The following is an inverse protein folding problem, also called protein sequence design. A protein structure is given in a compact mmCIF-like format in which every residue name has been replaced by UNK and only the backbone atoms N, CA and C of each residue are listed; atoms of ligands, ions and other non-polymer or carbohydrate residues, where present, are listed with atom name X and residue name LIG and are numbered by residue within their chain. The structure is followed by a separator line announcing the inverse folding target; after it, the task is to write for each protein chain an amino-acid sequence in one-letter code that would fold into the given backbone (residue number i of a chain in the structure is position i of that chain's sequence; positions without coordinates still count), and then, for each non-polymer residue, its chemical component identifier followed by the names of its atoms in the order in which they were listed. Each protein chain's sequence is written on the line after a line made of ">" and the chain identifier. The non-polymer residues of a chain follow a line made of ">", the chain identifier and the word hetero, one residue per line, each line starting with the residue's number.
data_IF_460233448295
#
_entry.id   IF_460233448295
#
_cell.length_a   1.000
_cell.length_b   1.000
_cell.length_c   1.000
_cell.angle_alpha   90.00
_cell.angle_beta   90.00
_cell.angle_gamma   90.00
#
_symmetry.space_group_name_H-M   'P 1'
#
loop_
_entity.id
_entity.type
_entity.pdbx_description
1 polymer ?
#
# COMPACT_ATOMS: atom_id res chain seq x y z
N UNK A 1 33.17 6.00 -15.13
CA UNK A 1 32.44 6.65 -14.61
C UNK A 1 31.55 7.68 -15.62
N UNK A 2 30.45 6.93 -16.72
CA UNK A 2 29.39 7.58 -16.92
C UNK A 2 28.54 6.90 -18.03
N UNK A 3 27.99 5.39 -16.58
CA UNK A 3 27.08 4.43 -16.90
C UNK A 3 26.13 3.88 -16.07
N UNK A 4 26.64 4.42 -14.97
CA UNK A 4 25.79 4.08 -13.58
C UNK A 4 24.47 5.23 -13.47
N UNK A 5 24.58 6.47 -13.90
CA UNK A 5 23.59 7.25 -13.80
C UNK A 5 22.09 7.17 -14.98
N UNK A 6 22.33 6.53 -15.69
CA UNK A 6 21.33 6.17 -16.62
C UNK A 6 20.28 4.75 -16.29
N UNK A 7 20.84 3.94 -15.68
CA UNK A 7 20.32 2.85 -15.28
C UNK A 7 19.18 2.86 -14.05
N UNK A 8 19.63 3.85 -13.25
CA UNK A 8 18.90 4.09 -12.16
C UNK A 8 17.77 5.37 -12.08
N UNK A 9 17.73 6.04 -13.31
CA UNK A 9 16.40 6.67 -13.87
C UNK A 9 15.74 6.21 -14.65
N UNK A 10 15.89 4.94 -15.64
CA UNK A 10 15.07 3.92 -16.26
C UNK A 10 14.19 3.26 -15.61
N UNK A 11 14.26 3.08 -13.98
CA UNK A 11 13.28 2.31 -13.41
C UNK A 11 12.03 2.81 -12.95
N UNK A 12 12.40 4.12 -12.95
CA UNK A 12 11.29 5.47 -12.15
C UNK A 12 10.56 5.51 -13.27
N UNK A 13 10.38 6.04 -14.40
CA UNK A 13 10.04 5.91 -15.47
C UNK A 13 8.71 5.54 -15.99
N UNK A 14 8.62 3.66 -14.93
CA UNK A 14 7.76 2.47 -15.36
C UNK A 14 6.41 2.75 -14.86
N UNK A 15 6.04 4.00 -13.47
CA UNK A 15 5.21 3.78 -12.51
C UNK A 15 4.95 5.31 -12.26
N UNK A 16 4.17 5.65 -13.34
CA UNK A 16 3.20 6.71 -13.06
C UNK A 16 2.00 6.03 -12.50
N UNK A 17 1.77 5.90 -11.10
CA UNK A 17 0.81 5.00 -10.38
C UNK A 17 -0.35 5.95 -10.45
N UNK A 18 -1.03 6.00 -12.01
CA UNK A 18 -2.36 5.81 -11.40
C UNK A 18 -3.27 5.46 -10.22
N UNK A 19 -3.01 5.86 -9.36
CA UNK A 19 -3.94 5.64 -8.13
C UNK A 19 -5.09 5.83 -8.52
N UNK A 20 -6.19 5.03 -7.49
CA UNK A 20 -7.89 5.72 -7.47
C UNK A 20 -7.89 7.43 -6.81
N UNK A 21 -8.66 8.12 -7.37
CA UNK A 21 -9.10 9.15 -6.54
C UNK A 21 -9.18 8.72 -5.23
N UNK A 22 -8.85 9.72 -4.45
CA UNK A 22 -9.06 9.90 -2.91
C UNK A 22 -10.65 10.38 -2.37
N UNK A 23 -11.14 9.31 -2.67
CA UNK A 23 -12.91 8.93 -2.23
C UNK A 23 -13.25 8.22 -1.32
N UNK A 24 -12.81 8.68 0.08
CA UNK A 24 -12.96 7.55 1.28
C UNK A 24 -14.25 7.65 1.66
N UNK A 25 -15.15 6.17 1.82
CA UNK A 25 -16.91 6.34 2.72
C UNK A 25 -16.63 6.64 3.73
N UNK A 26 -17.74 7.06 3.94
CA UNK A 26 -18.36 7.52 5.84
C UNK A 26 -18.26 6.22 6.48
N UNK A 27 -17.38 5.27 6.69
CA UNK A 27 -17.20 3.90 7.54
C UNK A 27 -16.33 4.33 8.29
N UNK A 28 -15.77 3.21 9.47
CA UNK A 28 -15.15 3.31 10.27
C UNK A 28 -13.33 3.61 9.60
N UNK A 29 -12.93 3.95 10.08
CA UNK A 29 -11.40 4.26 9.78
C UNK A 29 -10.53 3.73 11.00
N UNK A 30 -9.30 3.14 9.90
CA UNK A 30 -8.10 2.88 11.05
C UNK A 30 -6.72 3.17 9.91
N UNK A 31 -5.39 3.73 10.67
CA UNK A 31 -4.75 3.63 9.74
C UNK A 31 -3.22 3.05 10.72
N UNK A 32 -2.31 2.36 9.71
CA UNK A 32 -1.48 1.44 9.80
C UNK A 32 0.12 2.47 9.55
N UNK A 33 0.58 2.83 10.17
CA UNK A 33 2.42 3.35 9.97
C UNK A 33 3.16 2.10 9.26
N UNK A 34 3.41 2.95 7.95
CA UNK A 34 4.42 2.05 7.10
C UNK A 34 5.52 2.91 6.79
N UNK A 35 6.40 3.59 8.04
CA UNK A 35 7.32 4.09 7.88
C UNK A 35 8.78 3.69 8.12
N UNK A 36 8.68 2.44 8.42
CA UNK A 36 10.25 1.33 7.89
C UNK A 36 9.81 0.56 6.95
N UNK A 37 9.11 1.12 5.84
CA UNK A 37 9.18 0.89 4.52
C UNK A 37 9.59 1.74 3.34
N UNK A 38 10.40 2.00 1.97
CA UNK A 38 10.43 2.80 1.74
C UNK A 38 9.77 2.96 0.71
N UNK A 39 9.50 4.09 -0.13
CA UNK A 39 8.13 4.12 -0.93
C UNK A 39 8.49 2.86 -2.56
N UNK A 40 9.68 3.23 -3.06
CA UNK A 40 9.65 2.03 -3.33
C UNK A 40 9.13 0.19 -2.72
N UNK A 41 9.06 -0.11 -2.18
CA UNK A 41 9.09 -1.11 -1.47
C UNK A 41 7.31 -1.18 -0.85
N UNK A 42 6.85 0.26 -0.78
CA UNK A 42 5.48 0.24 -0.82
C UNK A 42 4.66 0.38 -2.27
N UNK A 43 5.62 1.10 -3.35
CA UNK A 43 4.77 0.84 -4.95
C UNK A 43 5.14 -0.31 -5.37
N UNK A 44 5.59 -1.03 -5.01
CA UNK A 44 5.85 -2.86 -5.97
C UNK A 44 4.65 -3.42 -4.94
N UNK A 45 4.81 -3.14 -3.76
CA UNK A 45 3.69 -3.78 -2.79
C UNK A 45 2.35 -3.80 -3.32
N UNK A 46 1.76 -2.39 -3.64
CA UNK A 46 0.59 -1.62 -3.95
C UNK A 46 0.56 -2.57 -5.50
N UNK A 47 1.14 -2.33 -6.18
CA UNK A 47 1.30 -3.09 -7.98
C UNK A 47 0.99 -1.79 -8.76
N UNK A 48 1.09 -2.29 -10.28
CA UNK A 48 0.87 -1.68 -11.21
C UNK A 48 -0.97 -1.07 -10.97
N UNK A 49 -1.35 -0.19 -11.56
CA UNK A 49 -2.67 0.25 -10.96
C UNK A 49 -3.22 0.03 -9.79
N UNK A 50 -2.65 -0.17 -8.70
CA UNK A 50 -3.01 -0.98 -7.29
C UNK A 50 -3.79 -2.01 -7.44
N UNK A 51 -3.47 -2.56 -8.33
CA UNK A 51 -4.23 -4.45 -8.74
C UNK A 51 -4.07 -4.79 -6.53
N UNK A 52 -3.11 -5.07 -5.90
CA UNK A 52 -2.84 -5.47 -4.61
C UNK A 52 -3.89 -4.68 -3.84
N UNK A 53 -4.37 -3.78 -3.75
CA UNK A 53 -4.66 -3.07 -2.82
C UNK A 53 -6.59 -3.10 -3.35
N UNK A 54 -6.86 -3.26 -4.17
CA UNK A 54 -7.83 -3.78 -5.00
C UNK A 54 -8.00 -5.03 -4.45
N UNK A 55 -7.25 -6.24 -4.79
CA UNK A 55 -7.29 -7.41 -4.06
C UNK A 55 -7.35 -7.82 -2.42
N UNK A 56 -6.64 -6.55 -1.50
CA UNK A 56 -6.62 -6.50 -0.57
C UNK A 56 -8.12 -5.98 -0.01
N UNK A 57 -8.48 -5.28 -0.64
CA UNK A 57 -9.52 -4.65 -0.33
C UNK A 57 -10.89 -5.54 -0.36
N UNK A 58 -11.20 -6.37 -1.06
CA UNK A 58 -11.76 -7.73 -1.57
C UNK A 58 -12.04 -8.35 -0.56
N UNK A 59 -10.43 -8.82 0.26
CA UNK A 59 -10.15 -10.20 0.40
C UNK A 59 -10.46 -9.51 2.34
N UNK A 60 -10.33 -8.64 2.72
CA UNK A 60 -10.23 -8.01 3.95
C UNK A 60 -11.99 -7.76 4.40
N UNK A 61 -12.66 -7.67 3.33
CA UNK A 61 -13.81 -6.81 3.32
C UNK A 61 -14.07 -5.48 3.59
N UNK A 62 -12.98 -4.84 3.25
CA UNK A 62 -12.69 -3.55 3.47
C UNK A 62 -13.62 -2.74 2.66
N UNK A 63 -13.99 -1.93 2.37
CA UNK A 63 -14.68 -0.53 1.86
C UNK A 63 -13.76 -0.08 0.70
N UNK A 64 -12.38 0.26 1.25
CA UNK A 64 -11.64 1.22 1.00
C UNK A 64 -10.33 1.32 1.53
N UNK A 65 -9.22 1.38 0.31
CA UNK A 65 -7.73 0.99 1.35
C UNK A 65 -7.08 2.66 0.48
N UNK A 66 -6.44 2.85 1.51
CA UNK A 66 -5.80 4.05 0.83
C UNK A 66 -3.91 4.08 1.04
N UNK A 67 -3.10 4.91 0.31
CA UNK A 67 -1.57 4.88 1.14
C UNK A 67 -1.27 6.71 0.95
N UNK A 68 -1.49 7.13 2.08
CA UNK A 68 -0.60 8.17 2.21
C UNK A 68 1.01 8.66 2.19
N UNK A 69 1.07 8.50 1.31
CA UNK A 69 3.13 8.96 1.04
C UNK A 69 3.64 9.90 1.60
N UNK A 70 2.62 11.06 2.16
CA UNK A 70 3.58 12.10 2.82
C UNK A 70 3.25 11.86 4.40
N UNK A 71 2.41 11.51 4.75
CA UNK A 71 1.96 10.83 6.25
C UNK A 71 2.70 9.08 6.61
N UNK A 72 3.12 8.48 5.47
CA UNK A 72 3.79 6.73 5.34
C UNK A 72 3.01 6.16 6.05
N UNK A 73 1.31 6.01 5.91
CA UNK A 73 0.63 5.64 6.23
C UNK A 73 -0.01 4.70 5.29
N UNK A 74 -0.65 3.46 6.05
CA UNK A 74 -1.99 2.95 4.65
C UNK A 74 -3.12 3.38 6.02
N UNK A 75 -4.33 3.95 4.68
CA UNK A 75 -5.61 4.05 5.64
C UNK A 75 -6.58 2.99 5.19
N UNK A 76 -7.59 2.79 6.44
CA UNK A 76 -8.10 1.22 5.70
C UNK A 76 -9.87 1.85 6.20
N UNK A 77 -10.88 1.45 5.44
CA UNK A 77 -12.27 2.02 5.83
C UNK A 77 -12.93 0.92 5.45
N UNK A 78 -13.80 0.28 6.44
CA UNK A 78 -14.47 -0.91 6.53
C UNK A 78 -15.40 -0.82 7.35
N UNK A 79 -16.51 -2.10 7.66
CA UNK A 79 -17.21 -2.51 9.02
C UNK A 79 -15.92 -2.83 10.53
N UNK A 80 -16.53 -2.46 11.41
CA UNK A 80 -15.89 -2.36 12.19
C UNK A 80 -15.50 -3.77 12.62
N UNK A 81 -16.24 -4.77 12.01
CA UNK A 81 -15.47 -6.44 12.41
C UNK A 81 -14.47 -6.73 11.60
N UNK A 82 -14.06 -6.13 10.48
CA UNK A 82 -12.70 -6.28 9.80
C UNK A 82 -11.76 -5.34 10.23
N UNK A 83 -12.20 -4.46 10.69
CA UNK A 83 -11.21 -3.58 11.53
C UNK A 83 -10.81 -3.92 13.21
N UNK A 84 -11.83 -4.85 13.80
CA UNK A 84 -11.13 -5.30 15.05
C UNK A 84 -10.38 -5.79 15.31
N UNK A 85 -9.60 -5.26 16.26
CA UNK A 85 -8.21 -6.43 16.66
C UNK A 85 -7.05 -6.29 15.87
N UNK A 86 -6.87 -5.35 14.97
CA UNK A 86 -6.22 -5.07 14.30
C UNK A 86 -5.72 -6.04 12.90
N UNK A 87 -6.59 -7.48 13.08
CA UNK A 87 -7.12 -8.36 11.95
C UNK A 87 -6.54 -8.01 10.43
N UNK A 88 -6.63 -6.81 9.95
CA UNK A 88 -6.38 -6.45 8.68
C UNK A 88 -5.02 -5.50 8.88
N UNK A 89 -4.61 -5.09 9.34
CA UNK A 89 -3.25 -4.68 9.88
C UNK A 89 -2.14 -5.84 9.71
N UNK A 90 -2.68 -6.99 10.75
CA UNK A 90 -1.29 -7.70 10.46
C UNK A 90 -1.69 -8.62 9.18
N UNK A 91 -2.79 -8.98 8.37
CA UNK A 91 -2.55 -9.86 7.28
C UNK A 91 -2.21 -8.30 6.16
N UNK A 92 -1.98 -7.30 6.36
CA UNK A 92 -1.77 -6.51 5.24
C UNK A 92 0.07 -6.26 5.00
N UNK A 93 -0.12 -6.02 6.97
CA UNK A 93 2.21 -6.34 7.20
C UNK A 93 2.08 -7.23 6.81
N UNK A 94 2.09 -8.84 7.00
CA UNK A 94 2.54 -10.04 6.90
C UNK A 94 2.72 -10.10 5.16
N UNK A 95 2.05 -9.30 4.32
CA UNK A 95 1.51 -9.63 3.12
C UNK A 95 3.13 -8.61 2.69
N UNK A 96 3.18 -7.44 3.27
CA UNK A 96 4.07 -6.37 3.31
C UNK A 96 5.38 -7.17 3.20
N UNK A 97 5.98 -7.18 4.54
CA UNK A 97 7.09 -8.31 4.74
C UNK A 97 7.60 -9.31 3.91
N UNK A 98 6.53 -10.12 3.54
CA UNK A 98 6.95 -11.33 2.17
C UNK A 98 6.98 -10.77 0.63
N UNK A 99 6.42 -9.45 0.54
CA UNK A 99 6.91 -8.52 -0.55
C UNK A 99 7.81 -8.16 -0.37
N UNK A 100 8.35 -7.71 1.16
CA UNK A 100 10.04 -7.10 0.78
C UNK A 100 11.11 -8.16 0.90
N UNK A 101 10.56 -9.28 1.06
CA UNK A 101 11.30 -10.56 1.69
C UNK A 101 11.91 -10.29 3.19
N UNK A 102 11.33 -10.06 4.17
CA UNK A 102 11.59 -9.45 5.51
C UNK A 102 11.62 -10.76 6.35
N UNK A 103 11.22 -12.29 5.98
CA UNK A 103 10.92 -13.25 6.24
C UNK A 103 11.92 -14.46 6.81
#
# INVERSE_FOLDING_TARGET
>A
MWMWCINELKQYRRYTIKMAPYTPPNTHYSEMDVSSYSDNELYRFIGKNGKRFYWLTKFLELSYIWYDKDRKVIELWGPYSSLQNFQAHHVIGCELDYACGRT
#
